data_IF_329116986924
#
_entry.id   IF_329116986924
#
_cell.length_a   1.000
_cell.length_b   1.000
_cell.length_c   1.000
_cell.angle_alpha   90.00
_cell.angle_beta   90.00
_cell.angle_gamma   90.00
#
_symmetry.space_group_name_H-M   'P 1'
#
loop_
_entity.id
_entity.type
_entity.pdbx_description
1 polymer ?
#
# COMPACT_ATOMS: atom_id res chain seq x y z
N UNK A 1 19.84 14.44 8.58
CA UNK A 1 20.86 14.91 7.72
C UNK A 1 20.01 13.73 6.81
N UNK A 2 19.70 14.44 5.48
CA UNK A 2 19.07 14.02 4.10
C UNK A 2 20.38 13.65 3.38
N UNK A 3 20.64 11.83 3.55
CA UNK A 3 20.87 11.69 2.64
C UNK A 3 19.65 11.93 1.15
N UNK A 4 20.85 12.60 0.22
CA UNK A 4 19.50 12.53 -1.08
C UNK A 4 20.00 10.90 -1.64
N UNK A 5 17.83 10.59 -1.95
CA UNK A 5 17.73 8.96 -2.34
C UNK A 5 17.68 8.98 -3.57
N UNK A 6 18.93 7.85 -3.78
CA UNK A 6 18.76 8.02 -4.69
C UNK A 6 18.01 7.26 -5.58
N UNK A 7 17.38 7.65 -6.73
CA UNK A 7 16.22 6.62 -6.99
C UNK A 7 16.31 5.72 -7.91
N UNK A 8 17.87 4.78 -8.47
CA UNK A 8 18.19 4.06 -9.36
C UNK A 8 17.57 2.79 -8.95
N UNK A 9 17.39 1.55 -10.01
CA UNK A 9 16.87 0.63 -9.86
C UNK A 9 18.14 -0.60 -9.20
N UNK A 10 17.87 -1.17 -8.27
CA UNK A 10 18.76 -2.20 -7.84
C UNK A 10 17.74 -3.68 -8.13
N UNK A 11 18.71 -4.56 -8.58
CA UNK A 11 18.60 -5.67 -8.82
C UNK A 11 19.43 -6.61 -7.94
N UNK A 12 18.35 -7.23 -6.83
CA UNK A 12 18.25 -8.17 -6.02
C UNK A 12 18.50 -10.00 -6.49
N UNK A 13 19.22 -10.79 -6.11
CA UNK A 13 19.22 -11.70 -7.12
C UNK A 13 19.92 -13.03 -5.46
N UNK A 14 19.28 -13.83 -5.04
CA UNK A 14 19.77 -14.68 -4.45
C UNK A 14 20.68 -16.03 -5.20
N UNK A 15 21.75 -15.97 -4.73
CA UNK A 15 22.62 -17.16 -5.53
C UNK A 15 23.17 -17.78 -5.04
N UNK A 16 23.67 -19.42 -5.31
CA UNK A 16 24.02 -20.27 -5.16
C UNK A 16 26.06 -20.32 -5.31
N UNK A 17 26.90 -20.15 -4.16
CA UNK A 17 28.45 -20.15 -4.18
C UNK A 17 28.84 -20.99 -3.28
N UNK A 18 29.54 -22.02 -4.00
CA UNK A 18 30.24 -22.76 -3.06
C UNK A 18 29.51 -23.90 -1.90
N UNK A 19 28.34 -24.25 -2.40
CA UNK A 19 27.18 -24.99 -2.25
C UNK A 19 26.50 -23.66 -0.72
N UNK A 20 26.78 -22.47 -0.63
CA UNK A 20 25.85 -22.11 0.56
C UNK A 20 25.47 -20.83 -0.50
N UNK A 21 24.32 -20.15 0.15
CA UNK A 21 23.21 -19.10 -0.27
C UNK A 21 24.14 -18.04 0.06
N UNK A 22 24.05 -17.03 -1.13
CA UNK A 22 24.57 -15.25 -0.87
C UNK A 22 23.51 -14.65 -1.34
N UNK A 23 23.30 -13.48 -0.67
CA UNK A 23 21.96 -12.39 -1.56
C UNK A 23 22.90 -11.27 -1.70
N UNK A 24 22.60 -10.90 -2.72
CA UNK A 24 24.00 -9.84 -3.83
C UNK A 24 22.39 -8.83 -4.84
N UNK A 25 22.89 -7.54 -4.23
CA UNK A 25 22.42 -6.66 -4.48
C UNK A 25 23.39 -6.03 -5.82
N UNK A 26 22.60 -5.49 -7.06
CA UNK A 26 23.71 -5.07 -8.22
C UNK A 26 22.84 -3.93 -8.57
N UNK A 27 23.85 -2.76 -8.18
CA UNK A 27 22.81 -1.26 -8.53
C UNK A 27 23.29 -1.63 -10.24
N UNK A 28 21.90 -0.81 -11.24
CA UNK A 28 22.02 -1.51 -12.85
C UNK A 28 22.10 0.22 -13.06
N UNK A 29 23.48 0.69 -13.56
CA UNK A 29 23.94 1.77 -14.35
C UNK A 29 24.05 1.10 -15.30
N UNK A 30 23.70 2.06 -16.13
CA UNK A 30 23.41 2.31 -17.99
C UNK A 30 24.56 1.28 -18.47
N UNK A 31 25.38 1.43 -18.26
CA UNK A 31 26.11 0.06 -19.00
C UNK A 31 26.79 -1.49 -18.49
N UNK A 32 26.99 -1.31 -16.98
CA UNK A 32 27.41 -2.62 -16.55
C UNK A 32 26.70 -3.03 -14.89
N UNK A 33 26.02 -3.80 -14.99
CA UNK A 33 25.69 -4.39 -13.13
C UNK A 33 27.09 -3.80 -12.72
N UNK A 34 27.03 -3.47 -11.53
CA UNK A 34 27.90 -3.17 -10.15
C UNK A 34 27.06 -3.86 -8.76
N UNK A 35 28.19 -4.67 -8.30
CA UNK A 35 27.83 -5.47 -7.01
C UNK A 35 27.79 -4.32 -6.21
N UNK A 36 26.71 -3.62 -5.14
CA UNK A 36 27.23 -2.94 -4.25
C UNK A 36 26.89 -3.82 -3.06
N UNK A 37 26.19 -4.70 -2.80
CA UNK A 37 25.79 -5.48 -1.88
C UNK A 37 26.09 -6.54 -1.57
N UNK A 38 26.85 -7.51 -1.13
CA UNK A 38 26.70 -8.95 -0.96
C UNK A 38 26.62 -9.61 0.65
N UNK A 39 25.86 -10.05 0.90
CA UNK A 39 25.66 -10.60 2.77
C UNK A 39 25.39 -12.09 2.28
N UNK A 40 25.45 -12.82 3.64
CA UNK A 40 25.25 -14.25 4.01
C UNK A 40 23.66 -14.48 4.94
N UNK A 41 22.68 -15.57 4.64
CA UNK A 41 21.85 -15.46 5.44
C UNK A 41 21.81 -15.87 6.85
N UNK A 42 20.77 -15.37 7.30
CA UNK A 42 20.50 -16.01 9.24
C UNK A 42 21.51 -17.17 9.26
N UNK A 43 22.16 -17.21 10.20
CA UNK A 43 22.88 -18.20 10.78
C UNK A 43 22.29 -19.85 11.28
N UNK A 44 22.20 -21.06 11.08
CA UNK A 44 21.77 -22.03 11.65
C UNK A 44 20.13 -22.44 10.77
N UNK A 45 19.99 -21.97 9.79
CA UNK A 45 18.87 -22.01 8.58
C UNK A 45 18.85 -23.14 8.21
N UNK A 46 18.46 -24.39 8.06
CA UNK A 46 17.54 -25.24 7.45
C UNK A 46 17.02 -25.30 6.24
N UNK A 47 15.86 -24.77 6.30
CA UNK A 47 15.46 -24.44 4.83
C UNK A 47 14.83 -23.06 4.50
N UNK A 48 15.15 -22.51 3.50
CA UNK A 48 15.11 -21.33 3.30
C UNK A 48 13.98 -20.99 2.14
N UNK A 49 13.20 -20.03 2.16
CA UNK A 49 12.07 -19.48 1.40
C UNK A 49 12.11 -18.23 0.57
N UNK A 50 11.35 -17.83 0.12
CA UNK A 50 11.18 -16.66 -0.84
C UNK A 50 11.08 -15.46 -0.07
N UNK A 51 12.13 -14.39 -1.21
CA UNK A 51 12.38 -13.50 -0.16
C UNK A 51 11.46 -12.35 -0.61
N UNK A 52 10.97 -11.56 0.12
CA UNK A 52 9.75 -10.18 -0.11
C UNK A 52 10.66 -9.03 0.50
N UNK A 53 10.39 -8.22 0.41
CA UNK A 53 10.84 -6.67 0.54
C UNK A 53 9.57 -5.79 0.93
N UNK A 54 9.51 -5.06 2.00
CA UNK A 54 8.98 -4.22 2.40
C UNK A 54 9.02 -3.09 3.73
N UNK A 55 8.46 -1.69 3.76
CA UNK A 55 8.86 -1.03 4.51
C UNK A 55 8.08 -1.36 6.15
N UNK A 56 8.47 -2.61 7.37
CA UNK A 56 7.63 -2.99 8.12
C UNK A 56 7.41 -1.86 9.23
N UNK A 57 8.22 -0.74 9.23
CA UNK A 57 8.06 0.09 10.80
C UNK A 57 8.12 1.29 9.93
N UNK A 58 7.93 1.76 8.87
CA UNK A 58 7.47 3.31 8.64
C UNK A 58 8.55 4.10 8.77
N UNK A 59 10.16 3.90 8.27
CA UNK A 59 10.75 4.65 8.32
C UNK A 59 11.56 5.13 7.05
N UNK A 60 10.52 4.69 5.65
CA UNK A 60 10.66 4.94 4.69
C UNK A 60 12.02 3.76 4.07
N UNK A 61 12.53 3.19 4.80
CA UNK A 61 13.46 2.21 4.03
C UNK A 61 12.73 0.93 4.27
N UNK A 62 13.74 0.03 2.90
CA UNK A 62 12.92 -1.46 2.55
C UNK A 62 13.94 -2.50 3.37
N UNK A 63 13.26 -3.01 4.04
CA UNK A 63 13.69 -4.25 5.12
C UNK A 63 13.70 -5.78 4.22
N UNK A 64 14.83 -6.71 3.73
CA UNK A 64 14.92 -8.09 3.51
C UNK A 64 13.79 -8.41 4.20
N UNK A 65 12.52 -9.38 3.49
CA UNK A 65 12.21 -10.43 4.52
C UNK A 65 13.03 -11.90 4.23
N UNK A 66 12.97 -12.63 4.84
CA UNK A 66 12.98 -14.15 4.89
C UNK A 66 12.19 -15.11 5.74
N UNK A 67 11.33 -15.62 5.12
CA UNK A 67 10.65 -16.93 5.95
C UNK A 67 12.02 -17.98 5.88
N UNK A 68 11.93 -18.81 6.71
CA UNK A 68 12.71 -19.97 7.01
C UNK A 68 12.25 -20.90 7.87
N UNK A 69 12.81 -22.36 7.95
CA UNK A 69 12.89 -23.22 9.07
C UNK A 69 14.46 -23.59 9.71
N UNK A 70 14.14 -23.28 10.62
CA UNK A 70 15.64 -23.82 11.33
C UNK A 70 16.02 -24.87 11.50
N UNK A 71 15.02 -25.96 11.35
CA UNK A 71 15.11 -27.57 11.53
C UNK A 71 15.00 -28.32 9.97
N UNK A 72 14.70 -29.04 9.63
CA UNK A 72 14.34 -30.51 8.24
C UNK A 72 13.51 -30.07 8.27
N UNK A 73 12.43 -30.51 9.54
CA UNK A 73 11.12 -30.94 9.69
C UNK A 73 10.26 -29.60 9.60
N UNK A 74 10.81 -28.05 9.70
CA UNK A 74 10.30 -26.95 9.82
C UNK A 74 9.10 -26.81 11.06
N UNK A 75 9.78 -27.65 12.40
CA UNK A 75 8.84 -27.64 13.58
C UNK A 75 9.30 -26.22 13.98
N UNK A 76 10.45 -25.37 13.67
CA UNK A 76 10.73 -23.97 14.48
C UNK A 76 10.91 -23.14 12.96
N UNK A 77 9.64 -23.16 12.72
CA UNK A 77 9.52 -21.98 11.34
C UNK A 77 9.59 -19.85 12.17
N UNK A 78 10.38 -19.47 11.29
CA UNK A 78 10.81 -18.14 11.90
C UNK A 78 10.69 -17.41 10.69
N UNK A 79 10.29 -16.21 10.44
CA UNK A 79 10.83 -14.77 9.41
C UNK A 79 11.75 -13.82 10.06
N UNK A 80 12.90 -14.04 9.25
CA UNK A 80 13.98 -13.21 9.81
C UNK A 80 13.44 -11.53 8.95
N UNK A 81 13.99 -10.25 9.12
CA UNK A 81 14.50 -9.12 8.66
C UNK A 81 15.23 -8.51 8.72
N UNK A 82 16.01 -8.31 7.72
CA UNK A 82 17.28 -7.18 7.60
C UNK A 82 17.17 -6.37 6.93
N UNK A 83 18.10 -5.09 8.08
CA UNK A 83 18.04 -4.08 7.75
C UNK A 83 19.46 -3.76 6.71
N UNK A 84 20.40 -2.73 6.87
CA UNK A 84 21.34 -2.55 5.95
C UNK A 84 22.67 -3.55 6.89
N UNK A 85 22.72 -3.88 8.12
CA UNK A 85 23.50 -4.49 9.03
C UNK A 85 23.45 -5.69 9.62
N UNK A 86 22.24 -5.89 9.81
CA UNK A 86 22.15 -6.82 10.95
C UNK A 86 20.60 -8.26 10.41
N UNK A 87 20.80 -9.27 10.56
CA UNK A 87 19.88 -9.70 10.17
C UNK A 87 19.00 -10.06 12.30
N UNK A 88 17.70 -9.87 12.17
CA UNK A 88 16.89 -9.81 13.14
C UNK A 88 15.55 -10.41 13.23
N UNK A 89 15.46 -11.31 14.33
CA UNK A 89 14.48 -12.43 14.36
C UNK A 89 12.85 -11.61 14.56
N UNK A 90 11.94 -11.84 13.71
CA UNK A 90 10.52 -11.55 14.15
C UNK A 90 10.03 -12.24 15.27
N UNK A 91 9.41 -11.42 15.94
CA UNK A 91 9.36 -12.28 17.52
C UNK A 91 7.97 -12.46 17.73
N UNK A 92 7.44 -13.39 16.44
CA UNK A 92 6.19 -13.82 16.11
C UNK A 92 5.68 -14.73 16.48
N UNK A 93 4.71 -14.84 17.25
CA UNK A 93 3.92 -16.47 17.96
C UNK A 93 2.50 -16.68 17.34
N UNK A 94 3.33 -17.73 16.36
CA UNK A 94 2.40 -18.61 15.45
C UNK A 94 1.27 -19.27 15.83
N UNK A 95 1.49 -20.12 17.55
CA UNK A 95 0.53 -20.85 18.24
C UNK A 95 1.40 -22.07 18.24
N UNK A 96 1.32 -23.21 19.01
CA UNK A 96 1.26 -24.48 18.67
C UNK A 96 1.25 -25.54 18.05
N UNK A 97 2.32 -25.46 17.62
CA UNK A 97 2.12 -26.75 15.97
C UNK A 97 1.58 -25.92 14.49
N UNK A 98 1.64 -24.50 14.54
CA UNK A 98 1.55 -24.08 13.49
C UNK A 98 2.65 -23.86 12.76
N UNK A 99 3.28 -24.17 11.34
CA UNK A 99 4.63 -24.10 10.95
C UNK A 99 3.98 -23.65 9.66
N UNK A 100 5.55 -23.24 8.69
CA UNK A 100 5.59 -23.55 7.78
C UNK A 100 5.43 -25.06 7.12
N UNK A 101 4.53 -24.92 6.08
CA UNK A 101 4.77 -26.40 5.28
C UNK A 101 6.14 -26.73 4.70
N UNK A 102 6.59 -27.87 4.62
CA UNK A 102 7.38 -28.82 3.61
C UNK A 102 6.60 -28.82 2.54
N UNK A 103 7.66 -28.93 1.52
CA UNK A 103 7.45 -28.85 0.15
C UNK A 103 6.49 -29.96 -0.61
N UNK A 104 7.23 -30.86 0.27
CA UNK A 104 6.57 -32.45 -0.04
C UNK A 104 5.41 -32.55 0.45
N UNK A 105 4.64 -32.08 1.44
CA UNK A 105 3.34 -31.60 1.97
C UNK A 105 2.38 -31.37 0.62
N UNK A 106 2.74 -30.26 0.10
CA UNK A 106 1.96 -30.12 -1.44
C UNK A 106 2.25 -31.07 -2.50
N UNK A 107 0.95 -30.98 -3.42
CA UNK A 107 1.08 -31.79 -4.53
C UNK A 107 1.57 -31.18 -5.74
N UNK A 108 2.04 -31.91 -6.91
CA UNK A 108 2.93 -31.45 -7.81
C UNK A 108 1.74 -30.54 -8.63
N UNK A 109 1.89 -29.29 -9.61
CA UNK A 109 3.44 -29.17 -9.62
C UNK A 109 4.04 -27.98 -8.67
N UNK A 110 3.36 -27.82 -7.31
CA UNK A 110 3.38 -26.51 -6.52
C UNK A 110 4.52 -27.47 -5.25
N UNK A 111 4.85 -28.68 -5.31
CA UNK A 111 5.92 -29.44 -4.32
C UNK A 111 7.16 -29.36 -4.53
N UNK A 112 7.68 -28.42 -5.35
CA UNK A 112 9.13 -27.89 -5.62
C UNK A 112 8.95 -26.35 -5.42
N UNK A 113 8.10 -25.81 -4.90
CA UNK A 113 8.09 -24.07 -5.02
C UNK A 113 8.28 -23.97 -3.41
N UNK A 114 9.10 -23.17 -3.13
CA UNK A 114 9.44 -22.88 -1.52
C UNK A 114 7.95 -22.35 -1.44
N UNK A 115 7.99 -21.65 -0.04
CA UNK A 115 6.77 -21.01 0.36
C UNK A 115 7.12 -19.26 0.36
N UNK A 116 5.88 -18.62 -0.20
CA UNK A 116 6.19 -16.90 -0.35
C UNK A 116 5.35 -16.14 1.00
N UNK A 117 5.91 -15.19 1.19
CA UNK A 117 5.23 -14.50 2.21
C UNK A 117 4.59 -12.85 1.15
N UNK A 118 3.15 -12.87 0.84
CA UNK A 118 3.16 -11.53 0.09
C UNK A 118 2.92 -10.19 0.91
N UNK A 119 3.21 -9.07 0.25
CA UNK A 119 2.95 -8.16 0.87
C UNK A 119 1.57 -7.14 0.89
N UNK A 120 0.99 -6.76 1.43
CA UNK A 120 -0.09 -5.49 1.25
C UNK A 120 -0.31 -4.75 2.84
N UNK A 121 -0.58 -4.04 2.34
CA UNK A 121 -1.49 -3.22 3.69
C UNK A 121 -2.89 -3.47 3.91
N UNK A 122 -3.16 -4.69 4.65
CA UNK A 122 -4.70 -5.28 4.29
C UNK A 122 -5.44 -4.49 5.47
N UNK A 123 -5.25 -3.80 6.61
CA UNK A 123 -6.02 -2.79 7.62
C UNK A 123 -5.94 -1.87 6.72
N UNK A 124 -5.00 -1.26 5.94
CA UNK A 124 -5.09 0.05 5.65
C UNK A 124 -4.86 1.02 6.82
N UNK A 125 -3.67 0.47 7.74
CA UNK A 125 -3.06 1.40 9.14
C UNK A 125 -1.42 2.22 8.40
N UNK A 126 -1.45 1.94 7.28
CA UNK A 126 0.23 2.54 6.69
C UNK A 126 1.07 1.73 6.95
N UNK A 127 1.20 0.87 7.50
CA UNK A 127 1.92 -0.60 7.87
C UNK A 127 1.81 -1.94 6.95
N UNK A 128 2.82 -1.89 6.44
CA UNK A 128 2.34 -3.20 5.59
C UNK A 128 2.41 -4.69 6.59
N UNK A 129 1.13 -5.11 5.90
CA UNK A 129 1.16 -6.87 6.45
C UNK A 129 1.56 -7.93 5.62
N UNK A 130 1.36 -9.31 5.90
CA UNK A 130 1.84 -9.88 5.56
C UNK A 130 0.37 -11.34 5.31
N UNK A 131 0.81 -12.02 4.09
CA UNK A 131 -0.06 -13.38 3.70
C UNK A 131 0.87 -14.81 3.32
N UNK A 132 0.32 -15.79 4.31
CA UNK A 132 1.75 -16.69 3.48
C UNK A 132 0.20 -18.40 4.16
N UNK A 133 1.18 -19.35 3.36
CA UNK A 133 0.54 -20.54 3.95
C UNK A 133 1.62 -21.31 5.02
N UNK A 134 0.74 -21.73 6.12
CA UNK A 134 0.85 -22.27 6.98
C UNK A 134 0.17 -23.77 7.50
N UNK A 135 0.80 -24.63 8.02
CA UNK A 135 0.38 -26.22 7.96
C UNK A 135 0.04 -25.98 9.75
N UNK A 136 -0.77 -26.55 10.31
CA UNK A 136 -1.51 -26.93 11.09
C UNK A 136 -1.11 -28.06 12.11
N UNK A 137 -0.19 -28.22 12.67
CA UNK A 137 0.84 -29.65 12.96
C UNK A 137 -0.22 -31.13 13.39
N UNK A 138 -1.38 -30.48 14.41
CA UNK A 138 -2.27 -31.21 14.98
C UNK A 138 -2.96 -31.94 13.60
N UNK A 139 -3.56 -31.28 13.01
CA UNK A 139 -5.02 -31.67 11.88
C UNK A 139 -4.22 -31.88 10.86
N UNK A 140 -2.96 -31.55 10.70
CA UNK A 140 -2.41 -31.42 9.71
C UNK A 140 -3.30 -31.26 8.43
N UNK A 141 -3.69 -29.30 8.47
CA UNK A 141 -4.49 -28.75 7.56
C UNK A 141 -3.57 -27.71 7.10
N UNK A 142 -3.33 -27.56 5.92
CA UNK A 142 -2.62 -26.11 5.15
C UNK A 142 -3.54 -25.09 5.53
N UNK A 143 -3.69 -24.15 5.69
CA UNK A 143 -4.49 -22.51 5.67
C UNK A 143 -3.74 -21.45 5.26
N UNK A 144 -4.13 -20.49 4.63
CA UNK A 144 -3.70 -19.41 4.53
C UNK A 144 -3.61 -18.79 5.84
N UNK A 145 -2.70 -17.88 6.22
CA UNK A 145 -2.84 -16.91 7.75
C UNK A 145 -2.29 -15.35 7.11
N UNK A 146 -3.04 -14.47 7.26
CA UNK A 146 -2.71 -13.04 7.40
C UNK A 146 -2.12 -12.70 8.46
N UNK A 147 -0.87 -12.28 8.69
CA UNK A 147 0.28 -11.48 9.70
C UNK A 147 -0.37 -10.16 9.64
N UNK A 148 -1.12 -9.36 10.89
CA UNK A 148 -0.89 -8.19 10.85
C UNK A 148 0.07 -7.25 11.48
N UNK A 149 0.80 -6.35 11.02
CA UNK A 149 1.85 -5.79 11.50
C UNK A 149 0.91 -4.97 12.70
N UNK A 150 1.34 -4.84 14.08
CA UNK A 150 1.28 -4.10 15.15
C UNK A 150 1.99 -3.49 15.92
N UNK A 151 2.40 -2.41 16.57
CA UNK A 151 2.89 -1.89 17.44
C UNK A 151 3.28 -3.44 18.51
N UNK A 152 4.77 -3.41 18.84
CA UNK A 152 4.96 -4.39 19.75
C UNK A 152 4.97 -3.55 21.02
N UNK A 153 4.01 -4.61 22.06
CA UNK A 153 4.14 -3.91 23.45
C UNK A 153 5.56 -4.28 24.48
N UNK A 154 6.74 -3.57 24.30
CA UNK A 154 7.51 -4.18 24.71
C UNK A 154 7.52 -4.79 26.19
N UNK A 155 8.04 -6.24 26.55
CA UNK A 155 8.55 -6.66 27.78
C UNK A 155 9.11 -7.63 27.65
N UNK A 156 10.26 -7.66 28.83
CA UNK A 156 11.41 -8.27 29.60
C UNK A 156 11.52 -9.69 28.74
N UNK A 157 10.48 -10.42 28.05
CA UNK A 157 10.92 -11.74 27.16
C UNK A 157 10.50 -11.69 25.78
N UNK A 158 10.23 -10.65 24.86
CA UNK A 158 10.27 -10.62 24.14
C UNK A 158 11.01 -9.10 23.03
N UNK A 159 12.16 -9.55 23.15
CA UNK A 159 12.77 -8.18 22.11
C UNK A 159 11.97 -8.00 20.95
N UNK A 160 11.22 -6.43 21.04
CA UNK A 160 10.67 -6.07 19.68
C UNK A 160 11.68 -5.29 18.45
N UNK A 161 11.51 -6.38 18.04
CA UNK A 161 12.31 -5.69 16.88
C UNK A 161 11.83 -4.45 15.91
N UNK A 162 12.39 -3.45 15.93
CA UNK A 162 12.00 -2.07 15.13
C UNK A 162 10.47 -1.65 15.50
N UNK A 163 10.37 -2.18 17.25
CA UNK A 163 8.65 -1.97 17.74
C UNK A 163 7.77 -2.28 17.24
N UNK A 164 8.27 -3.47 16.53
CA UNK A 164 6.47 -3.64 15.79
C UNK A 164 6.82 -5.16 15.69
N UNK A 165 5.44 -6.09 15.63
CA UNK A 165 4.84 -7.98 15.98
C UNK A 165 4.25 -7.84 14.94
N UNK A 166 4.01 -9.48 14.53
CA UNK A 166 2.96 -9.74 13.72
C UNK A 166 2.41 -10.30 14.44
N UNK A 167 0.63 -10.28 14.45
CA UNK A 167 -0.10 -10.80 15.03
C UNK A 167 -1.13 -11.90 14.32
N UNK A 168 -0.45 -13.62 13.67
CA UNK A 168 -1.51 -14.00 13.24
C UNK A 168 -3.06 -14.34 13.61
N UNK A 169 -4.11 -14.14 12.05
CA UNK A 169 -5.11 -13.89 12.26
C UNK A 169 -6.48 -15.52 11.77
N UNK A 170 -5.56 -16.19 12.59
CA UNK A 170 -5.77 -17.65 12.82
C UNK A 170 -7.68 -18.00 13.04
N UNK A 171 -8.24 -17.30 13.38
CA UNK A 171 -9.73 -17.40 13.84
C UNK A 171 -10.59 -16.40 12.76
N UNK A 172 -10.13 -16.18 11.85
CA UNK A 172 -10.85 -15.38 10.94
C UNK A 172 -11.66 -16.17 9.73
N UNK A 173 -12.36 -15.71 9.09
CA UNK A 173 -13.83 -16.41 8.93
C UNK A 173 -13.09 -17.13 7.10
N UNK A 174 -12.18 -16.46 6.40
CA UNK A 174 -11.47 -16.95 5.22
C UNK A 174 -10.29 -18.10 5.82
N UNK A 175 -10.11 -18.03 6.61
CA UNK A 175 -8.84 -18.86 7.08
C UNK A 175 -10.32 -20.12 7.60
N UNK A 176 -10.97 -20.02 7.89
CA UNK A 176 -11.47 -21.24 8.62
C UNK A 176 -12.68 -21.52 7.23
N UNK A 177 -12.83 -20.65 6.15
CA UNK A 177 -13.16 -21.23 5.17
C UNK A 177 -12.59 -21.87 4.20
N UNK A 178 -11.40 -21.86 4.23
CA UNK A 178 -9.85 -21.86 3.08
C UNK A 178 -8.57 -23.05 3.83
N UNK A 179 -9.62 -24.60 3.92
CA UNK A 179 -8.67 -25.63 3.69
C UNK A 179 -8.06 -25.92 2.82
N UNK A 180 -7.16 -27.07 2.69
CA UNK A 180 -5.83 -27.23 2.01
C UNK A 180 -5.23 -26.01 0.49
N UNK A 181 -5.09 -24.86 1.54
CA UNK A 181 -4.73 -23.99 1.10
C UNK A 181 -3.08 -24.28 0.29
N UNK A 182 -3.19 -24.07 -1.33
CA UNK A 182 -1.31 -23.84 -2.05
C UNK A 182 -0.67 -22.63 -1.75
N UNK A 183 -1.80 -21.43 -2.61
CA UNK A 183 -1.56 -20.50 -2.66
C UNK A 183 -2.36 -19.39 -1.85
N UNK A 184 -1.68 -18.40 -1.29
CA UNK A 184 -2.14 -16.95 -0.89
C UNK A 184 -1.64 -15.77 -1.69
N UNK A 185 -2.38 -14.27 -2.02
CA UNK A 185 -1.56 -13.36 -2.46
C UNK A 185 -2.97 -12.23 -2.00
N UNK A 186 -2.62 -10.57 -1.36
CA UNK A 186 -3.22 -9.78 -1.52
C UNK A 186 -3.43 -9.41 -3.02
N UNK A 187 -5.09 -9.19 -3.48
CA UNK A 187 -5.36 -8.21 -4.47
C UNK A 187 -7.18 -7.36 -4.34
N UNK A 188 -6.60 -6.00 -4.79
CA UNK A 188 -7.50 -5.62 -5.05
C UNK A 188 -8.64 -5.98 -6.17
N UNK A 189 -9.67 -7.16 -5.97
CA UNK A 189 -10.43 -7.54 -6.75
C UNK A 189 -11.53 -6.31 -7.81
N UNK A 190 -11.50 -5.81 -6.59
CA UNK A 190 -13.13 -4.70 -6.86
C UNK A 190 -12.46 -3.28 -7.66
N UNK A 191 -11.30 -3.54 -7.63
CA UNK A 191 -10.56 -2.26 -8.18
C UNK A 191 -10.93 -0.52 -6.67
N UNK A 192 -11.11 -1.11 -5.38
CA UNK A 192 -12.24 -0.33 -4.45
C UNK A 192 -10.80 -0.09 -3.71
N UNK A 193 -9.94 0.11 -3.64
CA UNK A 193 -8.51 0.04 -3.06
C UNK A 193 -8.28 -0.62 -1.91
N UNK A 194 -9.21 -1.39 -1.28
CA UNK A 194 -9.17 -2.72 -0.26
C UNK A 194 -8.36 -4.22 -0.64
N UNK A 195 -7.13 -4.44 -0.51
CA UNK A 195 -6.88 -5.32 -0.23
C UNK A 195 -7.76 -6.93 -0.14
N UNK A 196 -7.73 -7.45 -1.20
CA UNK A 196 -8.88 -8.62 -0.74
C UNK A 196 -7.93 -9.51 -0.88
N UNK A 197 -8.37 -11.03 -0.47
CA UNK A 197 -7.47 -12.34 -0.34
C UNK A 197 -8.26 -12.98 -1.78
N UNK A 198 -7.50 -13.28 -2.48
CA UNK A 198 -7.37 -14.51 -3.69
C UNK A 198 -6.49 -15.75 -2.47
N UNK A 199 -7.13 -17.01 -2.80
CA UNK A 199 -6.76 -18.50 -2.16
C UNK A 199 -7.00 -19.46 -3.08
N UNK A 200 -5.44 -20.12 -3.62
CA UNK A 200 -5.29 -21.34 -4.23
C UNK A 200 -6.07 -22.24 -3.66
N UNK A 201 -6.98 -23.52 -3.38
CA UNK A 201 -7.28 -24.64 -2.61
C UNK A 201 -7.12 -25.59 -3.61
N UNK A 202 -6.95 -26.73 -2.94
CA UNK A 202 -7.11 -28.25 -3.63
C UNK A 202 -8.44 -28.62 -2.57
N UNK A 203 -9.17 -29.08 -4.20
CA UNK A 203 -10.54 -29.98 -3.72
C UNK A 203 -10.34 -31.49 -3.66
N UNK A 204 -11.17 -32.16 -3.19
CA UNK A 204 -11.20 -33.41 -2.73
C UNK A 204 -10.55 -34.37 -3.98
N UNK A 205 -11.02 -33.90 -5.32
CA UNK A 205 -10.43 -33.93 -6.18
C UNK A 205 -9.73 -34.14 -6.97
N UNK A 206 -8.56 -33.41 -6.60
CA UNK A 206 -7.02 -33.10 -6.35
C UNK A 206 -6.89 -32.15 -7.69
N UNK A 207 -7.72 -31.27 -7.80
CA UNK A 207 -8.13 -30.24 -8.70
C UNK A 207 -7.81 -28.64 -8.04
N UNK A 208 -7.08 -28.16 -8.61
CA UNK A 208 -6.67 -26.53 -7.78
C UNK A 208 -8.44 -25.62 -8.00
N UNK A 209 -8.50 -25.20 -7.11
CA UNK A 209 -9.91 -24.03 -6.96
C UNK A 209 -9.33 -22.83 -6.75
N UNK A 210 -9.61 -21.31 -7.37
CA UNK A 210 -9.22 -20.05 -6.73
C UNK A 210 -10.68 -19.90 -5.96
N UNK A 211 -10.23 -19.19 -5.07
CA UNK A 211 -11.40 -18.68 -4.12
C UNK A 211 -10.49 -17.13 -3.82
N UNK A 212 -11.93 -16.24 -4.16
CA UNK A 212 -11.91 -14.92 -3.52
C UNK A 212 -12.09 -14.96 -2.39
N UNK A 213 -11.63 -13.74 -1.19
CA UNK A 213 -12.54 -13.23 -0.12
C UNK A 213 -12.49 -11.79 0.15
N UNK A 214 -13.40 -11.28 -0.11
CA UNK A 214 -13.51 -10.03 -0.06
C UNK A 214 -13.30 -9.48 1.32
N UNK A 215 -12.74 -7.90 1.25
CA UNK A 215 -11.93 -7.68 2.46
C UNK A 215 -13.38 -7.24 3.38
N UNK A 216 -13.44 -7.17 4.81
CA UNK A 216 -14.64 -6.70 5.36
C UNK A 216 -14.14 -5.34 6.24
N UNK A 217 -13.15 -5.04 5.88
CA UNK A 217 -12.96 -3.94 6.47
C UNK A 217 -13.39 -2.94 7.14
N UNK A 218 -14.04 -2.18 8.59
CA UNK A 218 -14.91 -1.22 8.76
C UNK A 218 -14.79 -0.09 8.26
N UNK A 219 -16.05 0.47 7.56
CA UNK A 219 -16.16 1.83 7.32
C UNK A 219 -15.66 3.25 7.97
N UNK A 220 -13.85 3.25 7.96
CA UNK A 220 -13.37 4.44 8.17
C UNK A 220 -12.00 4.49 8.29
N UNK A 221 -11.28 3.77 7.51
CA UNK A 221 -10.51 3.57 6.87
C UNK A 221 -9.88 4.17 5.72
N UNK A 222 -8.95 5.31 5.85
CA UNK A 222 -8.44 5.68 4.10
C UNK A 222 -6.95 4.99 3.62
N UNK A 223 -7.15 5.17 2.08
CA UNK A 223 -5.79 4.75 1.13
C UNK A 223 -5.47 6.21 0.59
N UNK A 224 -4.40 5.80 -0.03
CA UNK A 224 -3.99 5.93 -1.52
C UNK A 224 -3.39 5.42 -2.65
N UNK A 225 -3.93 5.31 -3.27
CA UNK A 225 -3.40 5.25 -4.53
C UNK A 225 -2.82 5.28 -5.53
N UNK A 226 -1.28 5.07 -5.77
CA UNK A 226 -0.26 5.33 -6.88
C UNK A 226 0.25 4.39 -7.91
N UNK A 227 -0.02 4.43 -8.91
CA UNK A 227 0.22 4.13 -10.03
C UNK A 227 1.31 4.72 -10.96
N UNK A 228 2.51 4.73 -11.38
CA UNK A 228 3.39 5.06 -12.31
C UNK A 228 3.70 4.45 -13.50
N UNK A 229 3.11 4.97 -14.27
CA UNK A 229 3.40 4.80 -15.66
C UNK A 229 4.88 4.97 -16.28
N UNK A 230 5.34 3.83 -17.48
CA UNK A 230 6.69 4.56 -18.44
C UNK A 230 6.03 5.52 -18.87
N UNK A 231 7.49 6.07 -18.83
CA UNK A 231 7.88 7.75 -19.70
C UNK A 231 7.71 7.51 -20.92
N UNK A 232 7.44 6.37 -21.93
CA UNK A 232 7.53 5.97 -23.07
C UNK A 232 6.43 6.83 -24.08
N UNK A 233 6.57 7.59 -25.00
CA UNK A 233 5.36 8.17 -25.89
C UNK A 233 5.29 7.59 -27.09
N UNK A 234 4.23 7.29 -27.14
CA UNK A 234 3.70 6.07 -28.73
C UNK A 234 3.97 6.90 -29.89
N UNK A 235 4.49 6.49 -30.48
CA UNK A 235 5.37 7.32 -31.82
C UNK A 235 3.72 7.41 -32.81
N UNK A 236 3.55 6.44 -33.10
CA UNK A 236 2.27 6.07 -34.20
C UNK A 236 1.50 6.38 -33.31
N UNK A 237 0.89 7.06 -31.83
CA UNK A 237 -0.44 7.73 -31.24
C UNK A 237 -0.08 8.92 -31.50
N UNK A 238 0.43 9.71 -32.10
CA UNK A 238 0.41 11.25 -32.63
C UNK A 238 -0.89 11.68 -33.19
N UNK A 239 -1.73 10.91 -33.85
CA UNK A 239 -3.13 11.34 -34.39
C UNK A 239 -4.12 11.70 -33.00
N UNK A 240 -4.12 11.72 -32.00
CA UNK A 240 -5.34 12.06 -31.13
C UNK A 240 -4.52 13.15 -29.99
N UNK A 241 -5.54 14.01 -29.78
CA UNK A 241 -5.70 14.83 -28.42
C UNK A 241 -5.02 14.25 -27.31
N UNK A 242 -4.73 12.94 -27.24
CA UNK A 242 -5.32 12.11 -26.29
C UNK A 242 -3.82 12.29 -25.88
N UNK A 243 -3.30 11.50 -24.62
CA UNK A 243 -1.69 11.36 -24.38
C UNK A 243 -1.97 9.94 -23.87
N UNK A 244 -0.41 9.48 -25.08
CA UNK A 244 -0.77 8.10 -24.70
C UNK A 244 -0.07 7.63 -23.34
N UNK A 245 -0.88 7.20 -22.82
CA UNK A 245 -0.65 6.03 -21.31
C UNK A 245 0.46 5.35 -21.90
N UNK A 246 1.31 5.25 -20.65
CA UNK A 246 2.46 4.09 -21.18
C UNK A 246 2.13 2.73 -20.46
N UNK A 247 3.05 1.85 -20.80
CA UNK A 247 2.54 0.72 -19.70
C UNK A 247 2.74 0.71 -17.99
N UNK A 248 2.44 0.17 -17.43
CA UNK A 248 3.11 -0.59 -15.50
C UNK A 248 4.43 -0.98 -16.20
N UNK A 249 5.28 -0.13 -15.62
CA UNK A 249 6.79 -0.47 -15.92
C UNK A 249 6.81 -1.38 -13.89
N UNK A 250 7.60 -2.02 -13.99
CA UNK A 250 7.91 -2.42 -12.49
C UNK A 250 9.63 -1.96 -12.52
N UNK A 251 9.56 -1.72 -10.32
CA UNK A 251 10.57 -0.90 -10.33
C UNK A 251 10.47 0.80 -9.50
N UNK A 252 8.80 1.32 -9.82
CA UNK A 252 9.01 2.95 -9.57
C UNK A 252 8.85 3.07 -8.01
N UNK A 253 9.88 3.56 -8.07
CA UNK A 253 9.75 3.92 -5.88
C UNK A 253 8.50 5.27 -5.46
N UNK A 254 8.15 4.73 -4.52
CA UNK A 254 6.53 5.80 -3.94
C UNK A 254 7.46 5.88 -3.00
N UNK A 255 7.46 7.13 -2.07
CA UNK A 255 7.84 7.30 -0.93
C UNK A 255 6.97 8.59 -0.39
N UNK A 256 5.91 7.85 0.83
CA UNK A 256 5.35 9.14 1.52
C UNK A 256 5.96 9.83 2.75
N UNK A 257 5.44 10.99 2.53
CA UNK A 257 5.49 11.82 4.45
C UNK A 257 4.05 11.75 4.67
N UNK A 258 3.70 10.87 6.13
CA UNK A 258 2.22 11.67 6.33
C UNK A 258 2.69 11.93 7.84
N UNK A 259 1.45 13.22 8.56
CA UNK A 259 1.59 13.48 9.99
C UNK A 259 0.39 13.20 10.74
N UNK A 260 0.96 12.33 11.54
CA UNK A 260 0.08 11.52 12.33
C UNK A 260 0.14 12.21 13.88
N UNK A 261 -0.79 11.47 14.36
CA UNK A 261 -1.02 11.51 16.09
C UNK A 261 -0.39 10.00 16.04
N UNK A 262 0.59 9.54 17.00
CA UNK A 262 1.19 8.46 17.65
C UNK A 262 1.81 8.39 19.17
N UNK A 263 0.73 7.45 20.23
CA UNK A 263 1.10 7.36 21.56
C UNK A 263 1.10 9.06 21.95
N UNK A 264 -0.17 9.60 22.14
CA UNK A 264 -0.30 10.73 22.28
C UNK A 264 0.85 11.93 22.05
N UNK A 265 1.73 11.70 20.98
CA UNK A 265 2.82 12.70 20.28
C UNK A 265 2.15 13.72 19.19
N UNK A 266 1.84 14.56 19.30
CA UNK A 266 0.80 15.26 18.45
C UNK A 266 2.29 15.62 17.15
N UNK A 267 1.66 15.32 15.76
CA UNK A 267 2.97 16.01 14.56
C UNK A 267 3.88 14.52 14.33
N UNK A 268 3.19 13.56 14.83
CA UNK A 268 4.90 12.34 14.80
C UNK A 268 4.47 12.12 12.69
N UNK A 269 5.83 12.28 12.44
CA UNK A 269 5.89 12.29 10.91
C UNK A 269 6.41 10.68 10.82
N UNK A 270 5.69 9.55 9.80
CA UNK A 270 5.18 8.88 9.17
C UNK A 270 5.84 8.47 8.00
N UNK A 271 7.11 8.05 7.83
CA UNK A 271 7.77 7.78 6.10
C UNK A 271 7.39 6.13 5.82
N UNK A 272 6.77 6.30 4.68
CA UNK A 272 6.36 5.12 4.27
C UNK A 272 7.10 5.24 2.86
N UNK A 273 8.10 3.77 2.43
CA UNK A 273 8.76 3.42 1.36
C UNK A 273 7.62 2.56 0.53
N UNK A 274 7.41 2.13 -0.58
CA UNK A 274 6.73 1.00 -1.38
C UNK A 274 7.31 1.35 -2.67
N UNK A 275 7.62 -0.13 -3.51
CA UNK A 275 7.98 -0.30 -4.78
C UNK A 275 6.92 -0.77 -5.42
N UNK A 276 6.68 -0.23 -7.15
CA UNK A 276 5.55 -0.68 -7.87
C UNK A 276 6.40 -1.66 -8.45
N UNK A 277 5.77 -2.94 -8.25
CA UNK A 277 6.01 -4.56 -8.94
C UNK A 277 7.40 -4.58 -8.59
N UNK A 278 7.87 -4.76 -7.45
CA UNK A 278 9.33 -5.07 -6.49
C UNK A 278 10.12 -6.32 -6.95
N UNK A 279 9.03 -7.42 -7.49
CA UNK A 279 9.51 -9.04 -7.68
C UNK A 279 8.90 -9.28 -9.20
N UNK A 280 9.80 -10.14 -10.13
CA UNK A 280 9.48 -10.50 -11.19
C UNK A 280 9.19 -12.04 -11.45
N UNK A 281 10.06 -13.02 -10.14
CA UNK A 281 9.36 -14.11 -11.13
C UNK A 281 9.11 -14.79 -9.25
N UNK A 282 8.45 -16.92 -9.70
CA UNK A 282 8.54 -17.00 -8.43
C UNK A 282 6.91 -16.80 -7.94
N UNK A 283 6.17 -17.30 -8.89
CA UNK A 283 4.47 -16.66 -8.65
C UNK A 283 4.19 -15.44 -7.89
N UNK A 284 4.57 -14.39 -8.34
CA UNK A 284 4.68 -13.07 -8.09
C UNK A 284 3.42 -12.71 -8.53
N UNK A 285 2.67 -12.81 -7.55
CA UNK A 285 1.17 -11.46 -7.64
C UNK A 285 1.00 -10.18 -6.89
N UNK A 286 1.78 -8.86 -7.71
CA UNK A 286 1.74 -7.90 -7.23
C UNK A 286 1.20 -6.85 -8.14
N UNK A 287 0.27 -5.65 -6.98
CA UNK A 287 -0.85 -5.20 -8.14
C UNK A 287 0.08 -4.26 -9.17
N UNK A 288 -0.39 -3.64 -9.87
CA UNK A 288 0.26 -2.70 -10.98
C UNK A 288 0.35 -1.45 -10.42
N UNK A 289 0.08 -1.02 -8.90
CA UNK A 289 -0.13 0.20 -8.30
C UNK A 289 0.16 0.02 -6.99
N UNK A 290 0.86 1.06 -6.13
CA UNK A 290 0.99 0.95 -4.67
C UNK A 290 -0.32 1.34 -3.84
N UNK A 291 -1.24 0.48 -3.06
CA UNK A 291 -2.10 1.20 -2.15
C UNK A 291 -1.38 1.25 -0.80
N UNK A 292 -1.36 2.36 -0.40
CA UNK A 292 -0.65 3.08 1.08
C UNK A 292 -1.71 3.25 1.97
N UNK A 293 -1.99 2.60 3.31
CA UNK A 293 -3.07 3.19 4.27
C UNK A 293 -2.66 4.34 4.92
N UNK A 294 -3.78 4.69 5.37
CA UNK A 294 -3.39 6.05 6.15
C UNK A 294 -4.50 6.38 7.76
N UNK A 295 -4.77 4.87 7.70
CA UNK A 295 -5.63 4.23 8.75
C UNK A 295 -6.87 5.11 9.22
N UNK A 296 -6.70 5.81 10.09
CA UNK A 296 -8.54 6.47 10.45
C UNK A 296 -8.54 7.92 10.66
N UNK A 297 -6.94 8.27 9.92
CA UNK A 297 -6.70 9.62 9.67
C UNK A 297 -7.58 10.47 7.81
N UNK A 298 -8.66 10.90 8.12
CA UNK A 298 -8.84 11.59 7.00
C UNK A 298 -7.97 13.06 6.84
N UNK A 299 -7.02 13.38 6.95
CA UNK A 299 -6.11 14.57 6.63
C UNK A 299 -5.39 14.69 5.49
N UNK A 300 -5.39 15.29 4.54
CA UNK A 300 -4.39 15.36 3.26
C UNK A 300 -2.70 14.81 3.73
N UNK A 301 -2.73 14.12 2.75
CA UNK A 301 -1.33 13.55 2.98
C UNK A 301 0.02 14.87 2.46
N UNK A 302 0.71 15.30 3.25
CA UNK A 302 1.75 15.92 3.24
C UNK A 302 2.39 16.08 1.30
N UNK A 303 3.13 14.75 1.35
CA UNK A 303 4.12 14.50 0.58
C UNK A 303 4.12 13.30 -0.14
N UNK A 304 3.98 12.97 -0.88
CA UNK A 304 4.23 12.06 -2.05
C UNK A 304 5.71 12.20 -3.42
N UNK A 305 6.23 10.96 -2.56
CA UNK A 305 7.43 11.54 -3.87
C UNK A 305 7.51 10.46 -4.67
N UNK A 306 7.40 10.30 -5.97
CA UNK A 306 7.42 9.02 -7.19
C UNK A 306 8.69 9.28 -7.45
N UNK A 307 9.77 8.58 -7.64
CA UNK A 307 10.74 8.26 -8.44
C UNK A 307 10.63 7.10 -9.30
N UNK A 308 11.38 7.58 -10.48
CA UNK A 308 11.61 6.66 -11.72
C UNK A 308 12.81 6.81 -11.79
N UNK A 309 13.87 5.15 -12.30
CA UNK A 309 15.07 4.52 -12.21
C UNK A 309 15.48 5.83 -13.55
N UNK A 310 16.50 6.25 -13.47
CA UNK A 310 17.47 7.00 -14.48
C UNK A 310 17.87 6.22 -15.11
N UNK A 311 17.94 6.63 -16.63
CA UNK A 311 18.54 6.20 -17.88
C UNK A 311 20.19 6.77 -18.11
N UNK A 312 20.63 7.79 -16.86
CA UNK A 312 21.71 8.39 -16.72
C UNK A 312 22.25 8.45 -15.38
N UNK A 313 23.45 8.72 -15.22
CA UNK A 313 23.99 8.98 -13.88
C UNK A 313 23.80 10.46 -13.32
N UNK A 314 23.54 11.08 -13.62
CA UNK A 314 23.43 12.55 -12.98
C UNK A 314 21.57 12.97 -12.78
N UNK A 315 20.82 12.48 -13.22
CA UNK A 315 19.35 12.93 -13.27
C UNK A 315 18.69 12.58 -12.25
N UNK A 316 18.32 13.47 -11.45
CA UNK A 316 17.27 13.38 -10.41
C UNK A 316 15.92 13.09 -10.67
N UNK A 317 15.08 11.94 -11.55
CA UNK A 317 14.09 11.64 -11.78
C UNK A 317 12.72 11.47 -11.10
N UNK A 318 12.61 12.13 -9.70
CA UNK A 318 11.25 11.72 -8.99
C UNK A 318 11.00 13.20 -9.18
N UNK A 319 9.62 13.74 -8.95
CA UNK A 319 8.38 14.24 -8.59
C UNK A 319 7.35 14.20 -7.39
N UNK A 320 7.56 15.28 -6.34
CA UNK A 320 7.15 15.31 -5.13
C UNK A 320 5.65 15.60 -4.95
N UNK A 321 3.94 15.21 -4.81
CA UNK A 321 3.31 15.90 -5.01
C UNK A 321 2.92 15.91 -3.68
N UNK A 322 1.74 17.40 -3.62
CA UNK A 322 1.41 17.92 -1.92
C UNK A 322 0.58 17.49 -1.90
N UNK A 323 -0.18 17.65 -0.36
CA UNK A 323 -1.57 17.67 -0.44
C UNK A 323 -2.55 16.99 -0.62
N UNK A 324 -2.67 15.52 -1.05
CA UNK A 324 -3.09 14.79 -1.52
C UNK A 324 -4.56 14.35 -0.90
N UNK A 325 -5.39 14.26 -1.55
CA UNK A 325 -6.85 13.99 -0.94
C UNK A 325 -6.62 12.10 -0.65
N UNK A 326 -7.42 12.05 0.72
CA UNK A 326 -7.63 10.89 0.67
C UNK A 326 -8.64 10.00 -0.15
N UNK A 327 -8.19 8.33 0.20
CA UNK A 327 -9.45 7.77 -1.32
C UNK A 327 -9.17 8.39 -2.29
N UNK A 328 -8.29 8.74 -2.68
CA UNK A 328 -7.83 9.32 -4.21
C UNK A 328 -6.89 8.20 -5.07
N UNK A 329 -7.03 8.08 -6.44
CA UNK A 329 -5.94 7.40 -7.18
C UNK A 329 -5.12 8.27 -7.79
N UNK A 330 -3.87 8.32 -7.59
CA UNK A 330 -2.87 9.73 -8.22
C UNK A 330 -2.20 8.37 -9.82
N UNK A 331 -2.34 8.76 -11.05
CA UNK A 331 -1.77 8.05 -11.92
C UNK A 331 -0.34 9.08 -12.47
N UNK A 332 0.54 8.86 -12.15
CA UNK A 332 1.87 9.68 -12.70
C UNK A 332 2.33 9.11 -14.11
N UNK A 333 2.01 10.08 -15.04
CA UNK A 333 2.62 10.14 -16.63
C UNK A 333 4.24 10.99 -16.41
N UNK A 334 5.46 10.13 -16.31
CA UNK A 334 6.56 10.38 -16.24
C UNK A 334 7.23 11.18 -17.74
N UNK A 335 6.18 11.75 -18.67
CA UNK A 335 6.81 12.40 -19.56
C UNK A 335 6.77 14.20 -19.20
N UNK A 336 7.41 14.91 -19.88
CA UNK A 336 8.71 14.19 -20.27
C UNK A 336 9.91 13.53 -19.39
N UNK A 337 10.55 12.96 -19.62
CA UNK A 337 11.21 11.91 -18.31
C UNK A 337 12.20 12.96 -18.05
N UNK A 338 12.86 13.42 -18.95
CA UNK A 338 14.26 14.76 -18.30
C UNK A 338 14.10 15.48 -17.60
N UNK A 339 12.58 15.96 -17.29
CA UNK A 339 11.94 17.20 -16.64
C UNK A 339 11.04 16.62 -15.36
N UNK A 340 10.84 15.88 -14.21
CA UNK A 340 10.12 15.49 -13.47
C UNK A 340 8.85 16.82 -13.33
N UNK A 341 9.64 18.08 -13.20
CA UNK A 341 8.76 19.17 -12.86
C UNK A 341 7.58 19.31 -13.73
N UNK A 342 7.63 18.93 -14.93
CA UNK A 342 6.47 18.50 -15.90
C UNK A 342 6.12 17.36 -16.03
N UNK A 343 5.99 16.59 -15.43
CA UNK A 343 5.37 15.17 -15.55
C UNK A 343 3.77 15.51 -15.58
N UNK A 344 2.68 14.29 -16.36
CA UNK A 344 1.36 14.99 -16.46
C UNK A 344 1.21 13.68 -15.00
N UNK A 345 0.38 14.35 -14.30
CA UNK A 345 -0.62 13.78 -13.17
C UNK A 345 -1.67 13.65 -13.51
N UNK A 346 -2.79 12.48 -13.28
CA UNK A 346 -4.53 12.47 -12.96
C UNK A 346 -4.90 12.34 -11.79
N UNK A 347 -5.39 12.90 -11.39
CA UNK A 347 -6.32 12.31 -9.78
C UNK A 347 -7.58 12.10 -10.08
N UNK A 348 -7.40 10.76 -9.61
CA UNK A 348 -8.87 10.52 -9.45
C UNK A 348 -9.42 10.66 -7.83
N UNK A 349 -10.52 10.79 -7.87
CA UNK A 349 -11.63 10.66 -6.57
C UNK A 349 -12.55 9.46 -6.25
N UNK A 350 -12.12 8.36 -6.01
CA UNK A 350 -13.21 7.58 -5.41
C UNK A 350 -13.90 8.32 -4.69
N UNK A 351 -15.59 8.48 -5.40
CA UNK A 351 -16.59 9.26 -5.08
C UNK A 351 -17.39 8.28 -4.01
N UNK A 352 -17.15 9.05 -2.71
CA UNK A 352 -18.20 8.45 -1.60
C UNK A 352 -19.55 8.75 -1.89
N UNK A 353 -20.20 7.39 -1.30
CA UNK A 353 -21.48 7.15 -1.68
C UNK A 353 -22.51 8.60 -0.63
N UNK A 354 -21.77 9.41 0.24
CA UNK A 354 -22.17 10.07 1.09
C UNK A 354 -22.42 11.69 0.27
N UNK A 355 -21.85 11.15 -1.29
CA UNK A 355 -20.97 12.52 -1.91
C UNK A 355 -22.80 13.43 -2.22
N UNK A 356 -23.23 12.40 -3.12
CA UNK A 356 -24.89 12.66 -3.25
C UNK A 356 -25.90 13.42 -1.97
N UNK A 357 -25.35 12.92 -0.64
CA UNK A 357 -26.28 12.65 0.17
C UNK A 357 -26.15 14.46 0.50
N UNK A 358 -24.37 14.59 1.03
CA UNK A 358 -24.26 15.67 0.93
C UNK A 358 -24.56 16.78 -0.01
N UNK A 359 -24.04 16.66 -1.59
CA UNK A 359 -25.30 17.48 -2.13
C UNK A 359 -26.52 17.62 -2.19
N UNK A 360 -27.10 17.01 -2.05
CA UNK A 360 -28.82 17.18 -1.55
C UNK A 360 -29.06 18.10 -0.31
N UNK A 361 -28.13 17.34 0.81
CA UNK A 361 -28.62 18.71 2.25
C UNK A 361 -27.89 19.84 1.75
N UNK A 362 -26.76 20.09 0.82
CA UNK A 362 -26.40 21.49 0.87
C UNK A 362 -27.27 21.96 0.02
N UNK A 363 -28.00 21.76 -0.83
CA UNK A 363 -28.54 22.03 -2.07
C UNK A 363 -30.17 22.42 -1.69
N UNK A 364 -30.47 21.64 0.00
CA UNK A 364 -31.72 22.42 0.06
C UNK A 364 -31.62 23.27 1.54
N UNK A 365 -30.30 23.39 2.27
CA UNK A 365 -29.66 24.48 2.91
C UNK A 365 -29.64 25.78 1.93
N UNK A 366 -29.02 25.64 1.08
CA UNK A 366 -29.36 26.75 0.23
C UNK A 366 -30.34 27.32 -0.60
N UNK A 367 -31.66 26.37 -0.83
CA UNK A 367 -32.83 26.83 -1.19
C UNK A 367 -33.49 27.42 0.04
N UNK A 368 -33.17 26.85 1.73
CA UNK A 368 -33.77 27.78 2.64
C UNK A 368 -33.28 28.81 3.13
N UNK A 369 -32.22 29.04 2.97
CA UNK A 369 -31.21 30.64 3.02
C UNK A 369 -31.86 31.53 2.00
N UNK A 370 -31.94 30.88 0.44
CA UNK A 370 -32.42 32.02 0.01
C UNK A 370 -33.91 32.19 -0.09
N UNK A 371 -34.91 31.43 0.26
CA UNK A 371 -36.15 31.41 0.65
C UNK A 371 -36.58 32.62 1.82
N UNK A 372 -35.99 32.43 3.07
CA UNK A 372 -35.47 33.13 4.18
C UNK A 372 -34.45 34.86 3.35
N UNK A 373 -34.27 34.34 2.64
CA UNK A 373 -33.17 35.71 1.83
C UNK A 373 -34.66 36.67 1.13
N UNK A 374 -35.11 35.75 0.38
CA UNK A 374 -36.68 36.78 -0.23
C UNK A 374 -37.45 37.32 -0.01
N UNK A 375 -38.11 36.51 1.83
CA UNK A 375 -38.86 36.68 2.76
C UNK A 375 -38.25 38.22 3.20
N UNK A 376 -37.17 38.35 3.61
CA UNK A 376 -36.46 39.58 4.57
C UNK A 376 -36.52 40.61 3.19
N UNK A 377 -36.11 40.28 1.84
CA UNK A 377 -36.09 41.29 0.80
C UNK A 377 -37.52 41.78 0.79
N UNK A 378 -38.32 41.13 0.65
CA UNK A 378 -40.04 41.14 0.33
C UNK A 378 -40.57 42.18 1.26
N UNK A 379 -40.29 41.78 2.71
CA UNK A 379 -40.97 42.90 3.99
C UNK A 379 -39.96 44.06 3.72
N UNK A 380 -38.57 44.10 3.49
CA UNK A 380 -37.66 45.43 3.54
C UNK A 380 -38.18 46.25 2.33
N UNK A 381 -38.51 45.50 1.04
CA UNK A 381 -39.56 46.25 0.08
C UNK A 381 -40.66 46.88 0.51
N UNK A 382 -41.76 46.28 1.06
CA UNK A 382 -42.82 46.96 1.92
C UNK A 382 -42.41 47.95 2.62
N UNK A 383 -41.98 47.83 2.86
CA UNK A 383 -41.30 48.88 5.02
C UNK A 383 -41.10 49.85 3.95
N UNK A 384 -40.13 50.02 3.36
CA UNK A 384 -39.56 51.12 1.99
C UNK A 384 -40.63 51.98 1.29
N UNK A 385 -41.25 50.96 0.55
CA UNK A 385 -42.76 51.68 -0.02
C UNK A 385 -43.70 52.28 1.43
N UNK A 386 -43.95 52.10 1.95
CA UNK A 386 -44.99 52.76 3.49
C UNK A 386 -44.07 53.95 3.38
N UNK A 387 -42.90 53.92 3.99
CA UNK A 387 -41.62 55.17 4.15
C UNK A 387 -41.67 56.30 3.07
N UNK A 388 -41.59 56.10 1.68
CA UNK A 388 -41.48 56.44 0.96
C UNK A 388 -42.97 57.33 0.37
N UNK A 389 -44.32 56.67 0.73
CA UNK A 389 -45.37 57.48 0.74
C UNK A 389 -45.74 58.24 1.47
N UNK A 390 -45.00 57.82 3.29
CA UNK A 390 -45.14 59.06 4.02
C UNK A 390 -44.18 60.10 3.88
N UNK A 391 -43.21 59.94 3.22
CA UNK A 391 -42.37 61.40 2.62
C UNK A 391 -42.78 62.08 1.44
N UNK A 392 -43.47 61.38 0.36
CA UNK A 392 -44.35 61.96 -0.80
C UNK A 392 -45.28 62.83 -0.02
N UNK A 393 -46.14 62.10 1.06
CA UNK A 393 -47.05 63.23 1.69
C UNK A 393 -46.76 64.23 2.26
N UNK A 394 -45.15 64.28 3.16
CA UNK A 394 -44.76 65.50 3.79
C UNK A 394 -44.30 66.63 2.71
N UNK A 395 -43.81 65.82 1.60
CA UNK A 395 -43.36 66.85 0.95
C UNK A 395 -44.35 67.57 0.15
N UNK A 396 -45.71 67.26 0.29
CA UNK A 396 -47.01 68.30 -0.50
C UNK A 396 -47.59 69.07 0.52
N UNK A 397 -46.89 68.73 1.80
CA UNK A 397 -47.48 69.89 2.88
C UNK A 397 -46.70 70.80 3.20
N UNK A 398 -45.30 70.87 3.03
CA UNK A 398 -44.25 71.82 2.93
C UNK A 398 -44.64 72.85 1.72
N UNK A 399 -45.57 72.62 0.97
CA UNK A 399 -45.28 73.01 -0.35
C UNK A 399 -46.31 74.24 -0.54
N UNK A 400 -47.36 73.98 0.24
CA UNK A 400 -48.51 74.97 0.67
C UNK A 400 -48.14 76.01 1.56
#
# INVERSE_FOLDING_TARGET
MNSERNYRQNLFLTIETDKKIKYRIYELPITKLTLIKEYDPPPGVAIYHLSAFADIDADGELEHILPVCMDTSCSQSRIYVRDDDAWHQLPIQFGNGIRFPLQNEFSAPFNQIPISIKIADYNLDGYPDMVTVMNESVSGTITSIVLLNQPCEGGSNSPCTYNRTFIPQTHEKFVLAATNTTLAAFFDILENGYPDLLVVQKDENQTFKLTAFQNSIVQDVHFIKVMVLSSFICATCSSQKRLPYGNNQPGQSITMETITIMNGIKDYIIKLAAVQMSQAGQLTLELPYVIIGLGSTPNFVEKITVGVPPNQESNKLYRTYTQMIPNSQIVVIPIPLMNPEKWHSKLFLTPSRMILHTGIALGVTLVVLAGVLAILQYHEKVEDDRERKVQAQAFHYDAL
#
